data_IF_004392233831
#
_entry.id   IF_004392233831
#
_cell.length_a   1.000
_cell.length_b   1.000
_cell.length_c   1.000
_cell.angle_alpha   90.00
_cell.angle_beta   90.00
_cell.angle_gamma   90.00
#
_symmetry.space_group_name_H-M   'P 1'
#
loop_
_entity.id
_entity.type
_entity.pdbx_description
1 polymer ?
#
# COMPACT_ATOMS: atom_id res chain seq x y z
N UNK A 1 8.10 11.88 12.94
CA UNK A 1 7.16 10.88 12.25
C UNK A 1 7.22 11.96 10.25
N UNK A 2 7.27 10.50 9.62
CA UNK A 2 7.31 11.09 8.34
C UNK A 2 5.86 11.19 7.43
N UNK A 3 5.61 11.91 6.40
CA UNK A 3 4.67 11.78 6.09
C UNK A 3 4.86 12.02 4.22
N UNK A 4 3.56 11.40 3.92
CA UNK A 4 2.89 12.21 1.92
C UNK A 4 2.12 11.47 2.28
N UNK A 5 1.49 12.52 0.88
CA UNK A 5 0.02 12.09 0.71
C UNK A 5 0.41 12.42 -1.10
N UNK A 6 -0.64 11.37 -1.77
CA UNK A 6 -0.82 10.72 -2.74
C UNK A 6 -1.95 10.70 -3.69
N UNK A 7 -2.23 11.08 -4.53
CA UNK A 7 -3.91 11.27 -5.06
C UNK A 7 -3.27 10.71 -6.41
N UNK A 8 -4.27 9.82 -7.30
CA UNK A 8 -4.50 9.36 -8.74
C UNK A 8 -5.76 9.55 -8.97
N UNK A 9 -5.88 9.13 -10.26
CA UNK A 9 -7.69 9.45 -10.58
C UNK A 9 -7.19 8.27 -11.72
N UNK A 10 -8.29 7.12 -11.21
CA UNK A 10 -8.14 5.98 -11.99
C UNK A 10 -9.84 5.53 -12.54
N UNK A 11 -9.24 5.35 -14.17
CA UNK A 11 -10.75 5.63 -14.91
C UNK A 11 -10.80 3.95 -15.35
N UNK A 12 -11.60 3.35 -14.57
CA UNK A 12 -12.68 2.25 -14.06
C UNK A 12 -13.74 1.98 -13.16
N UNK A 13 -14.16 0.83 -13.34
CA UNK A 13 -15.41 0.96 -11.86
C UNK A 13 -15.07 0.89 -10.55
N UNK A 14 -15.98 1.67 -9.64
CA UNK A 14 -14.86 1.53 -8.21
C UNK A 14 -14.70 0.42 -7.96
N UNK A 15 -15.87 -0.69 -8.19
CA UNK A 15 -15.52 -2.24 -7.50
C UNK A 15 -14.63 -2.95 -7.86
N UNK A 16 -14.11 -3.16 -9.26
CA UNK A 16 -13.11 -3.38 -9.89
C UNK A 16 -12.03 -2.81 -8.53
N UNK A 17 -11.63 -1.32 -8.62
CA UNK A 17 -10.68 -0.71 -7.68
C UNK A 17 -10.29 -1.39 -6.76
N UNK A 18 -11.41 -1.49 -5.96
CA UNK A 18 -11.55 -1.83 -4.79
C UNK A 18 -11.53 -3.64 -4.73
N UNK A 19 -11.62 -4.35 -5.72
CA UNK A 19 -11.46 -5.78 -5.89
C UNK A 19 -9.73 -5.89 -5.29
N UNK A 20 -8.99 -4.95 -5.99
CA UNK A 20 -7.61 -5.19 -6.43
C UNK A 20 -6.86 -4.93 -4.72
N UNK A 21 -7.64 -3.90 -4.47
CA UNK A 21 -7.24 -3.63 -2.98
C UNK A 21 -7.78 -5.00 -1.60
N UNK A 22 -8.72 -5.31 -1.81
CA UNK A 22 -9.15 -6.56 -1.61
C UNK A 22 -8.54 -7.85 -1.22
N UNK A 23 -7.72 -7.61 -2.60
CA UNK A 23 -7.08 -9.26 -2.66
C UNK A 23 -5.60 -8.74 -1.97
N UNK A 24 -5.12 -8.97 -1.11
CA UNK A 24 -3.85 -9.28 -0.68
C UNK A 24 -2.91 -10.04 -1.07
N UNK A 25 -3.50 -11.08 -2.10
CA UNK A 25 -2.08 -12.08 -2.34
C UNK A 25 -1.94 -11.44 -3.70
N UNK A 26 -2.68 -10.42 -4.37
CA UNK A 26 -2.46 -9.70 -5.40
C UNK A 26 -1.29 -8.78 -5.54
N UNK A 27 -0.98 -7.86 -4.24
CA UNK A 27 0.00 -7.39 -4.21
C UNK A 27 1.63 -7.54 -4.88
N UNK A 28 1.80 -8.37 -5.08
CA UNK A 28 3.27 -8.81 -6.04
C UNK A 28 3.02 -8.12 -7.67
N UNK A 29 1.75 -8.22 -7.94
CA UNK A 29 1.24 -7.58 -9.44
C UNK A 29 1.05 -6.14 -9.15
N UNK A 30 1.66 -5.25 -8.14
CA UNK A 30 0.67 -3.81 -8.30
C UNK A 30 1.47 -2.97 -6.92
N UNK A 31 1.69 -3.41 -5.93
CA UNK A 31 2.81 -2.36 -4.54
C UNK A 31 4.24 -2.71 -5.93
N UNK A 32 4.84 -1.76 -5.43
CA UNK A 32 6.14 -1.70 -6.04
C UNK A 32 6.97 -2.47 -4.94
N UNK A 33 7.72 -3.27 -5.15
CA UNK A 33 9.34 -3.96 -4.68
C UNK A 33 8.61 -5.34 -4.41
N UNK A 34 7.16 -5.55 -3.84
CA UNK A 34 6.55 -6.87 -3.29
C UNK A 34 6.52 -7.86 -4.27
N UNK A 35 7.81 -9.02 -3.94
CA UNK A 35 7.62 -10.30 -5.05
C UNK A 35 6.92 -11.26 -4.46
N UNK A 36 6.47 -11.62 -3.59
CA UNK A 36 5.62 -12.59 -2.26
C UNK A 36 4.64 -12.09 -1.70
N UNK A 37 3.63 -12.48 -1.39
CA UNK A 37 2.58 -12.35 -0.36
C UNK A 37 1.91 -13.46 -0.02
N UNK A 38 1.51 -13.49 1.15
CA UNK A 38 0.67 -14.86 1.47
C UNK A 38 -0.18 -14.04 2.63
N UNK A 39 -0.84 -14.66 2.64
CA UNK A 39 -2.43 -14.58 4.14
C UNK A 39 -1.49 -15.06 5.49
N UNK A 40 -1.46 -14.27 6.58
CA UNK A 40 -0.95 -14.77 8.12
C UNK A 40 -2.05 -15.19 9.14
N UNK A 41 -3.13 -14.79 8.71
CA UNK A 41 -4.51 -14.69 9.60
C UNK A 41 -5.38 -15.51 9.19
N UNK A 42 -6.72 -15.96 10.39
CA UNK A 42 -7.67 -16.59 9.77
C UNK A 42 -8.91 -16.05 8.62
N UNK A 43 -9.01 -14.61 9.01
CA UNK A 43 -9.68 -13.65 8.00
C UNK A 43 -8.98 -13.19 6.62
N UNK A 44 -10.03 -13.54 5.90
CA UNK A 44 -9.45 -13.85 4.49
C UNK A 44 -8.98 -12.05 3.82
N UNK A 45 -10.43 -11.47 4.21
CA UNK A 45 -10.69 -10.04 3.76
C UNK A 45 -11.11 -8.99 4.43
N UNK A 46 -11.24 -7.94 4.75
CA UNK A 46 -11.62 -6.59 5.24
C UNK A 46 -10.95 -6.74 6.74
N UNK A 47 -11.54 -6.26 7.71
CA UNK A 47 -10.74 -5.84 8.82
C UNK A 47 -10.42 -7.19 9.50
N UNK A 48 -9.48 -6.22 10.11
CA UNK A 48 -8.17 -8.00 10.82
C UNK A 48 -7.80 -8.72 9.69
N UNK A 49 -7.79 -8.83 8.34
CA UNK A 49 -7.24 -9.24 7.81
C UNK A 49 -5.38 -9.49 8.06
N UNK A 50 -5.02 -10.26 7.69
CA UNK A 50 -3.14 -10.09 7.63
C UNK A 50 -2.66 -10.96 6.78
N UNK A 51 -1.34 -10.05 6.55
CA UNK A 51 -1.00 -10.45 5.52
C UNK A 51 0.77 -10.62 5.60
N UNK A 52 1.82 -11.03 4.94
CA UNK A 52 3.01 -10.94 4.99
C UNK A 52 3.63 -10.80 3.47
N UNK A 53 4.72 -9.79 3.35
CA UNK A 53 5.00 -9.51 2.04
C UNK A 53 6.44 -9.79 2.26
N UNK A 54 7.07 -10.98 1.22
CA UNK A 54 8.57 -10.29 0.88
C UNK A 54 8.87 -9.41 -0.31
N UNK A 55 9.92 -8.25 0.22
CA UNK A 55 10.18 -7.02 -0.73
C UNK A 55 11.23 -7.10 -0.96
N UNK A 56 11.85 -6.07 -2.26
CA UNK A 56 12.72 -5.58 -2.42
C UNK A 56 12.54 -4.41 -2.35
N UNK A 57 13.40 -3.31 -1.37
CA UNK A 57 13.36 -1.79 -1.80
C UNK A 57 14.82 -1.71 -1.87
N UNK A 58 14.97 -0.56 -3.01
CA UNK A 58 16.29 0.27 -2.71
C UNK A 58 17.38 -1.07 -2.85
N UNK A 59 17.41 -2.30 -3.09
CA UNK A 59 18.50 -3.85 -2.95
C UNK A 59 18.31 -4.23 -2.02
N UNK A 60 17.39 -3.93 -0.92
CA UNK A 60 17.35 -4.48 0.11
C UNK A 60 16.24 -5.49 0.07
N UNK A 61 16.50 -6.46 0.79
CA UNK A 61 15.26 -7.52 0.96
C UNK A 61 14.78 -7.51 2.48
N UNK A 62 13.43 -7.25 2.40
CA UNK A 62 12.25 -7.18 3.76
C UNK A 62 11.56 -8.29 3.90
N UNK A 63 11.38 -8.41 4.97
CA UNK A 63 10.15 -9.21 5.10
C UNK A 63 9.19 -8.18 5.78
N UNK A 64 7.86 -8.14 5.50
CA UNK A 64 6.93 -6.61 6.33
C UNK A 64 5.80 -7.53 6.28
N UNK A 65 4.87 -7.19 7.99
CA UNK A 65 3.90 -7.57 8.21
C UNK A 65 2.84 -6.41 7.84
N UNK A 66 1.63 -7.07 7.58
CA UNK A 66 0.35 -6.00 7.53
C UNK A 66 -0.75 -6.57 8.25
N UNK A 67 -2.01 -5.52 8.45
CA UNK A 67 -2.99 -5.89 9.11
C UNK A 67 -4.05 -4.96 8.42
N UNK A 68 -5.00 -4.91 8.54
CA UNK A 68 -6.21 -3.75 7.73
C UNK A 68 -6.97 -3.73 8.92
N UNK A 69 -6.79 -2.71 9.22
CA UNK A 69 -6.97 -2.56 10.43
C UNK A 69 -8.40 -1.29 10.72
N UNK A 70 -8.91 -0.94 9.53
CA UNK A 70 -10.54 -0.31 8.91
C UNK A 70 -10.77 -0.29 7.53
N UNK A 71 -12.16 -1.38 7.52
CA UNK A 71 -12.49 -1.75 6.02
C UNK A 71 -13.44 -1.00 6.04
N UNK A 72 -13.98 -0.15 5.41
CA UNK A 72 -15.09 1.01 5.08
C UNK A 72 -15.29 0.65 3.42
N UNK A 73 -16.29 -0.57 3.29
CA UNK A 73 -16.75 -0.74 1.82
C UNK A 73 -16.44 -0.14 0.72
N UNK A 74 -15.62 0.12 -0.59
CA UNK A 74 -15.59 0.68 -1.42
C UNK A 74 -15.70 2.43 -0.80
N UNK A 75 -14.68 2.72 0.05
CA UNK A 75 -14.78 3.94 0.48
C UNK A 75 -13.58 4.05 1.46
N UNK A 76 -13.13 3.40 2.29
CA UNK A 76 -12.04 3.35 2.82
C UNK A 76 -11.48 2.80 3.31
N UNK A 77 -9.50 2.37 3.57
CA UNK A 77 -9.30 1.35 4.46
C UNK A 77 -7.92 2.27 4.95
N UNK A 78 -7.27 1.42 6.04
CA UNK A 78 -6.37 1.49 6.81
C UNK A 78 -5.56 0.34 7.11
N UNK A 79 -4.22 0.82 6.70
CA UNK A 79 -3.11 -0.68 6.82
C UNK A 79 -1.84 -0.44 7.52
N UNK A 80 -1.98 -1.18 8.98
CA UNK A 80 -0.84 -1.18 9.71
C UNK A 80 0.13 -2.00 9.18
N UNK A 81 1.71 -1.75 9.36
CA UNK A 81 2.94 -2.33 8.71
C UNK A 81 3.67 -2.29 9.74
N UNK A 82 4.40 -3.35 9.95
CA UNK A 82 5.10 -3.63 11.04
C UNK A 82 6.53 -3.92 9.75
N UNK A 83 7.59 -3.26 10.39
CA UNK A 83 9.16 -3.24 9.36
C UNK A 83 9.82 -3.69 10.25
N UNK A 84 10.94 -4.33 9.49
CA UNK A 84 12.52 -4.49 10.13
C UNK A 84 12.58 -3.76 11.15
N UNK A 85 12.86 -4.10 12.15
CA UNK A 85 13.96 -2.75 13.22
C UNK A 85 12.74 -2.38 14.09
N UNK A 86 11.28 -2.81 14.65
CA UNK A 86 10.33 -2.07 14.90
C UNK A 86 10.05 -1.08 14.14
N UNK A 87 10.17 -0.77 12.86
CA UNK A 87 9.75 0.29 12.06
C UNK A 87 8.19 -0.06 12.16
N UNK A 88 7.38 1.30 11.52
CA UNK A 88 6.09 0.80 11.19
C UNK A 88 5.24 2.14 10.42
N UNK A 89 4.28 1.70 9.54
CA UNK A 89 3.98 2.22 8.57
C UNK A 89 2.49 2.07 8.55
N UNK A 90 1.53 3.22 8.39
CA UNK A 90 0.26 3.47 8.27
C UNK A 90 -0.36 3.77 6.68
N UNK A 91 -1.07 3.07 6.13
CA UNK A 91 -1.37 3.90 5.08
C UNK A 91 -3.48 4.01 5.47
N UNK A 92 -3.28 5.45 4.77
CA UNK A 92 -5.09 5.54 5.12
C UNK A 92 -5.39 5.56 3.71
N UNK A 93 -6.20 4.89 3.21
CA UNK A 93 -6.37 4.71 1.48
C UNK A 93 -7.91 5.23 1.41
N UNK A 94 -8.34 6.03 0.66
CA UNK A 94 -9.86 6.69 0.54
C UNK A 94 -10.19 7.06 -0.51
N UNK A 95 -11.14 6.45 -1.48
CA UNK A 95 -11.37 5.92 -2.87
C UNK A 95 -13.00 7.12 -2.86
N UNK A 96 -12.75 8.42 -3.73
CA UNK A 96 -13.78 9.34 -3.67
C UNK A 96 -14.20 9.29 -5.68
N UNK A 97 -15.53 8.74 -5.43
CA UNK A 97 -16.15 8.88 -6.87
C UNK A 97 -15.87 10.01 -7.46
N UNK A 98 -15.65 10.40 -9.03
CA UNK A 98 -15.55 11.77 -9.55
C UNK A 98 -16.25 11.48 -10.98
N UNK A 99 -16.83 12.20 -11.76
CA UNK A 99 -17.33 11.90 -12.92
C UNK A 99 -17.06 11.48 -13.99
N UNK A 100 -15.61 11.80 -14.08
CA UNK A 100 -14.15 10.94 -14.64
C UNK A 100 -13.67 9.79 -14.48
N UNK A 101 -14.26 8.91 -12.98
CA UNK A 101 -13.56 8.21 -12.27
C UNK A 101 -13.65 7.91 -10.74
N UNK A 102 -12.47 7.40 -10.40
CA UNK A 102 -12.39 7.44 -8.89
C UNK A 102 -11.00 7.74 -8.56
N UNK A 103 -10.70 9.05 -7.42
CA UNK A 103 -10.08 9.75 -7.02
C UNK A 103 -9.25 8.18 -6.17
N UNK A 104 -8.66 8.08 -5.85
CA UNK A 104 -7.03 7.43 -4.92
C UNK A 104 -6.54 8.09 -3.88
N UNK A 105 -7.00 8.73 -2.56
CA UNK A 105 -6.28 9.78 -2.18
C UNK A 105 -5.63 8.46 -0.71
N UNK A 106 -4.24 8.84 -1.20
CA UNK A 106 -3.21 7.75 0.62
C UNK A 106 -2.56 8.59 1.03
N UNK A 107 -2.84 8.84 2.17
CA UNK A 107 -1.92 9.04 3.20
C UNK A 107 -0.58 8.05 3.73
N UNK A 108 0.52 8.31 3.36
CA UNK A 108 1.33 6.92 4.38
C UNK A 108 1.96 7.93 5.39
N UNK A 109 2.33 7.96 6.67
CA UNK A 109 2.86 7.90 7.83
C UNK A 109 4.06 6.76 8.19
N UNK A 110 5.43 7.28 8.46
CA UNK A 110 6.62 5.82 8.47
C UNK A 110 7.17 6.74 9.82
N UNK A 111 7.68 5.45 10.71
CA UNK A 111 8.48 5.79 11.73
C UNK A 111 9.31 4.40 11.23
N UNK A 112 10.61 4.69 10.87
CA UNK A 112 11.66 3.62 10.64
C UNK A 112 12.86 3.01 11.65
N UNK A 113 12.40 4.43 12.96
CA UNK A 113 13.35 4.21 14.28
C UNK A 113 15.02 4.17 13.53
N UNK A 114 15.51 3.34 14.57
CA UNK A 114 16.80 3.50 14.17
C UNK A 114 17.25 2.80 12.95
N UNK A 115 16.78 2.53 12.08
CA UNK A 115 17.05 2.11 10.48
C UNK A 115 16.80 3.46 9.14
N UNK A 116 15.93 4.46 9.99
CA UNK A 116 15.58 5.82 9.39
C UNK A 116 16.78 6.36 9.68
N UNK A 117 16.96 6.30 11.14
CA UNK A 117 18.50 7.63 11.56
C UNK A 117 19.34 7.38 10.80
N UNK A 118 20.13 5.61 10.76
CA UNK A 118 21.28 5.06 9.93
C UNK A 118 21.15 5.09 8.48
N UNK A 119 20.18 5.09 8.02
CA UNK A 119 19.88 5.46 6.26
C UNK A 119 19.91 6.70 6.20
N UNK A 120 19.43 7.46 6.81
CA UNK A 120 19.13 9.07 6.46
C UNK A 120 18.05 9.41 6.19
N UNK A 121 16.76 9.85 7.02
CA UNK A 121 15.42 10.59 6.30
C UNK A 121 15.06 11.03 5.34
N UNK A 122 16.08 11.37 4.53
CA UNK A 122 16.00 12.65 3.20
C UNK A 122 16.03 11.12 2.58
N UNK A 123 16.98 10.19 2.03
CA UNK A 123 16.87 9.25 1.38
C UNK A 123 16.06 8.43 1.38
N UNK A 124 15.52 7.92 2.70
CA UNK A 124 14.50 7.20 2.51
C UNK A 124 12.94 7.58 2.08
N UNK A 125 12.96 9.35 2.27
CA UNK A 125 11.90 9.61 1.70
C UNK A 125 11.55 9.55 0.32
N UNK A 126 13.06 9.55 -0.23
CA UNK A 126 13.08 9.53 -1.82
C UNK A 126 12.52 8.27 -1.85
N UNK A 127 13.16 7.61 -1.54
CA UNK A 127 13.05 5.67 -2.12
C UNK A 127 11.38 5.14 -1.86
N UNK A 128 10.73 6.01 -0.29
CA UNK A 128 9.18 5.97 -0.10
C UNK A 128 8.68 7.06 -1.52
N UNK A 129 9.07 7.67 -1.79
CA UNK A 129 8.14 8.62 -2.55
C UNK A 129 7.94 7.76 -3.79
N UNK A 130 8.96 7.71 -4.60
CA UNK A 130 9.26 6.98 -5.69
C UNK A 130 8.59 5.50 -5.42
N UNK A 131 8.50 4.40 -4.79
CA UNK A 131 8.17 3.20 -4.07
C UNK A 131 6.62 3.60 -4.73
N UNK A 132 6.18 5.13 -3.92
CA UNK A 132 4.43 5.05 -3.59
C UNK A 132 3.86 5.49 -5.21
N UNK A 133 4.63 6.49 -5.59
CA UNK A 133 4.21 6.39 -6.91
C UNK A 133 4.01 5.31 -7.99
N UNK A 134 5.10 4.60 -7.78
CA UNK A 134 5.23 3.56 -8.54
C UNK A 134 4.15 2.69 -8.61
N UNK A 135 3.71 2.27 -7.23
CA UNK A 135 2.36 1.46 -6.47
C UNK A 135 1.09 2.10 -7.06
N UNK A 136 0.66 3.44 -6.92
CA UNK A 136 -0.15 4.21 -7.71
C UNK A 136 -0.05 3.59 -9.24
N UNK A 137 0.80 4.08 -9.78
CA UNK A 137 0.79 4.12 -11.01
C UNK A 137 0.54 2.33 -11.54
N UNK A 138 0.79 1.49 -11.11
CA UNK A 138 0.79 0.18 -10.88
C UNK A 138 -0.92 -0.12 -10.96
N UNK A 139 -1.13 0.37 -9.57
CA UNK A 139 -2.70 0.04 -9.30
C UNK A 139 -3.47 0.23 -10.52
N UNK A 140 -3.51 2.02 -11.04
CA UNK A 140 -3.87 2.54 -11.76
C UNK A 140 -3.94 1.61 -13.51
N UNK A 141 -2.96 1.05 -13.78
CA UNK A 141 -2.36 0.44 -14.99
C UNK A 141 -3.70 -0.90 -15.14
N UNK A 142 -3.73 -1.58 -13.57
CA UNK A 142 -4.24 -2.98 -13.13
C UNK A 142 -6.10 -2.74 -13.12
N UNK A 143 -6.15 -1.74 -13.10
CA UNK A 143 -7.72 -1.58 -12.84
C UNK A 143 -8.26 -0.85 -14.23
N UNK A 144 -7.59 -0.31 -14.97
CA UNK A 144 -7.66 -0.06 -16.05
C UNK A 144 -7.36 -0.79 -17.68
N UNK A 145 -7.08 -1.96 -16.81
CA UNK A 145 -6.82 -2.96 -18.17
C UNK A 145 -7.98 -3.77 -18.23
N UNK A 146 -8.33 -3.83 -19.65
CA UNK A 146 -9.47 -4.44 -20.09
C UNK A 146 -9.02 -6.20 -20.11
N UNK A 147 -10.51 -6.59 -19.45
CA UNK A 147 -11.00 -7.66 -19.11
C UNK A 147 -10.54 -8.74 -20.48
#
# INVERSE_FOLDING_TARGET
>A
MNALTKKILISAPLEKIWAILADVTLTPEWVDGVKESERTGAVREGKGAKWRESCVLDRQHIEVEHEMKVWELMSRAVIQSVLPMNGSMTRTIVLIPKSEGVEIAVEFLWDLGIAGMLLGEEKVRNILDQSFENTLANWKDLAEKQD
#
